data_IF_844696232035
#
_entry.id   IF_844696232035
#
_cell.length_a   1.000
_cell.length_b   1.000
_cell.length_c   1.000
_cell.angle_alpha   90.00
_cell.angle_beta   90.00
_cell.angle_gamma   90.00
#
_symmetry.space_group_name_H-M   'P 1'
#
loop_
_entity.id
_entity.type
_entity.pdbx_description
1 polymer ?
#
# COMPACT_ATOMS: atom_id res chain seq x y z
N UNK A 1 45.81 -47.40 11.16
CA UNK A 1 45.85 -47.93 9.81
C UNK A 1 44.90 -47.84 8.94
N UNK A 2 44.46 -47.20 7.95
CA UNK A 2 45.00 -46.57 7.01
C UNK A 2 44.82 -45.14 6.77
N UNK A 3 45.47 -44.32 6.08
CA UNK A 3 45.29 -42.62 5.45
C UNK A 3 44.42 -43.37 4.34
N UNK A 4 43.97 -41.82 3.79
CA UNK A 4 44.32 -41.66 2.30
C UNK A 4 42.84 -41.57 1.34
N UNK A 5 42.66 -40.70 0.49
CA UNK A 5 43.33 -39.56 -0.49
C UNK A 5 41.78 -38.65 -0.51
N UNK A 6 42.22 -37.44 -0.44
CA UNK A 6 41.44 -36.07 -1.47
C UNK A 6 41.68 -36.36 -3.38
N UNK A 7 40.46 -36.03 -3.57
CA UNK A 7 40.49 -35.29 -4.55
C UNK A 7 39.70 -34.19 -4.98
N UNK A 8 40.34 -33.12 -5.48
CA UNK A 8 40.17 -31.34 -5.84
C UNK A 8 39.39 -31.77 -7.71
N UNK A 9 38.90 -31.28 -7.84
CA UNK A 9 38.70 -30.45 -9.07
C UNK A 9 36.57 -30.77 -9.11
N UNK A 10 36.42 -29.91 -9.91
CA UNK A 10 36.36 -28.20 -10.45
C UNK A 10 35.13 -27.37 -10.87
N UNK A 11 35.51 -26.04 -10.61
CA UNK A 11 34.28 -25.23 -10.46
C UNK A 11 33.74 -25.37 -11.97
N UNK A 12 31.58 -25.17 -11.63
CA UNK A 12 31.08 -24.67 -12.58
C UNK A 12 29.93 -24.16 -12.56
N UNK A 13 29.38 -22.97 -11.75
CA UNK A 13 28.32 -22.16 -12.89
C UNK A 13 27.22 -22.26 -12.88
N UNK A 14 26.07 -22.01 -12.10
CA UNK A 14 25.52 -20.21 -12.48
C UNK A 14 24.52 -20.19 -11.55
N UNK A 15 24.34 -19.25 -11.35
CA UNK A 15 23.80 -18.61 -10.38
C UNK A 15 21.90 -18.79 -10.60
N UNK A 16 20.84 -18.74 -9.86
CA UNK A 16 19.57 -18.03 -10.13
C UNK A 16 18.71 -17.55 -9.38
N UNK A 17 19.66 -16.37 -8.50
CA UNK A 17 18.32 -15.96 -7.96
C UNK A 17 17.79 -14.80 -8.53
N UNK A 18 16.88 -15.13 -8.70
CA UNK A 18 15.71 -13.46 -9.82
C UNK A 18 14.04 -13.96 -9.39
N UNK A 19 13.65 -13.78 -8.83
CA UNK A 19 12.41 -13.00 -8.53
C UNK A 19 12.47 -11.50 -7.64
N UNK A 20 13.03 -10.46 -7.67
CA UNK A 20 12.32 -9.01 -7.85
C UNK A 20 13.16 -8.45 -9.20
N UNK A 21 12.06 -7.72 -9.21
CA UNK A 21 11.70 -6.62 -10.41
C UNK A 21 11.65 -6.55 -11.79
N UNK A 22 10.43 -7.08 -12.19
CA UNK A 22 10.01 -6.71 -13.46
C UNK A 22 9.13 -5.69 -13.79
N UNK A 23 9.64 -4.36 -13.50
CA UNK A 23 8.27 -3.29 -13.95
C UNK A 23 10.25 -2.40 -14.39
N UNK A 24 10.47 -2.73 -16.15
CA UNK A 24 10.90 -1.66 -16.93
C UNK A 24 11.27 -2.31 -18.44
N UNK A 25 11.51 -1.43 -19.56
CA UNK A 25 12.29 -1.44 -20.51
C UNK A 25 10.83 -1.84 -22.04
N UNK A 26 9.82 -0.96 -22.43
CA UNK A 26 9.48 -0.39 -23.15
C UNK A 26 9.96 0.66 -23.88
N UNK A 27 10.69 0.84 -25.02
CA UNK A 27 10.80 1.46 -26.27
C UNK A 27 12.50 2.15 -26.27
N UNK A 28 12.91 0.88 -27.88
CA UNK A 28 13.70 1.91 -28.31
C UNK A 28 12.91 1.89 -29.69
N UNK A 29 12.47 2.75 -30.14
CA UNK A 29 12.53 3.20 -31.76
C UNK A 29 12.97 4.61 -32.45
N UNK A 30 13.90 4.53 -33.02
CA UNK A 30 14.62 6.30 -32.98
C UNK A 30 14.10 6.51 -35.05
N UNK A 31 13.32 7.60 -34.71
CA UNK A 31 12.78 8.26 -35.60
C UNK A 31 12.50 9.95 -34.98
N UNK A 32 12.94 11.19 -36.02
CA UNK A 32 14.05 11.45 -36.27
C UNK A 32 13.94 13.12 -35.95
N UNK A 33 15.08 13.59 -36.23
CA UNK A 33 15.86 15.04 -35.85
C UNK A 33 15.35 15.79 -37.05
N UNK A 34 14.22 17.14 -36.23
CA UNK A 34 14.09 18.27 -37.33
C UNK A 34 13.12 19.60 -36.42
N UNK A 35 14.40 20.27 -36.12
CA UNK A 35 14.43 21.38 -35.89
C UNK A 35 13.58 22.04 -35.02
N UNK A 36 13.93 22.84 -33.93
CA UNK A 36 13.54 24.12 -32.77
C UNK A 36 12.77 24.63 -33.40
N UNK A 37 11.76 25.00 -32.81
CA UNK A 37 10.93 25.87 -32.76
C UNK A 37 10.15 26.48 -30.96
N UNK A 38 10.80 27.19 -30.30
CA UNK A 38 10.49 27.63 -28.69
C UNK A 38 9.57 28.38 -28.71
N UNK A 39 8.60 27.99 -28.31
CA UNK A 39 7.05 28.17 -27.69
C UNK A 39 7.18 27.42 -26.36
N UNK A 40 6.97 28.54 -25.44
CA UNK A 40 6.66 28.52 -23.89
C UNK A 40 5.31 27.97 -24.20
N UNK A 41 4.85 26.97 -24.29
CA UNK A 41 3.99 26.43 -23.92
C UNK A 41 3.63 25.77 -22.63
N UNK A 42 2.69 26.62 -21.86
CA UNK A 42 2.78 25.86 -20.21
C UNK A 42 1.47 24.74 -20.21
N UNK A 43 1.76 24.03 -20.77
CA UNK A 43 1.51 22.44 -20.96
C UNK A 43 1.08 22.28 -19.47
N UNK A 44 -0.24 22.39 -18.79
CA UNK A 44 -1.24 21.75 -17.87
C UNK A 44 -0.72 20.59 -17.96
N UNK A 45 -0.16 20.17 -17.00
CA UNK A 45 0.69 18.65 -16.96
C UNK A 45 -0.56 18.01 -16.05
N UNK A 46 -1.97 17.81 -16.73
CA UNK A 46 -2.87 16.73 -16.32
C UNK A 46 -1.58 15.50 -16.04
N UNK A 47 -1.44 15.33 -14.69
CA UNK A 47 -0.66 14.38 -14.50
C UNK A 47 -1.42 13.04 -15.01
N UNK A 48 -0.29 12.25 -15.60
CA UNK A 48 -1.02 10.96 -16.50
C UNK A 48 -1.20 10.21 -15.35
N UNK A 49 -2.43 9.84 -15.87
CA UNK A 49 -3.07 8.98 -14.67
C UNK A 49 -1.83 7.36 -14.86
N UNK A 50 -1.59 7.87 -13.29
CA UNK A 50 -0.56 6.70 -13.22
C UNK A 50 -0.73 4.93 -13.39
N UNK A 51 -2.30 5.07 -13.48
CA UNK A 51 -2.64 3.86 -14.30
C UNK A 51 -4.13 3.48 -13.33
N UNK A 52 -4.67 2.27 -13.57
CA UNK A 52 -6.17 1.99 -12.62
C UNK A 52 -5.64 1.25 -11.19
N UNK A 53 -5.78 2.15 -10.15
CA UNK A 53 -5.51 1.63 -9.21
C UNK A 53 -7.01 1.35 -8.25
N UNK A 54 -6.73 0.44 -7.36
CA UNK A 54 -8.03 -0.09 -6.50
C UNK A 54 -7.74 -0.46 -5.08
N UNK A 55 -8.94 0.30 -4.20
CA UNK A 55 -8.93 0.83 -3.03
C UNK A 55 -10.35 -0.08 -2.57
N UNK A 56 -10.48 -0.19 -1.41
CA UNK A 56 -11.72 0.03 -0.83
C UNK A 56 -11.95 0.61 0.40
N UNK A 57 -12.95 0.68 0.70
CA UNK A 57 -13.68 1.25 2.23
C UNK A 57 -13.71 0.06 2.87
N UNK A 58 -13.70 0.08 4.66
CA UNK A 58 -14.08 -0.87 5.47
C UNK A 58 -14.96 -1.39 5.36
N UNK A 59 -15.89 -1.13 5.09
CA UNK A 59 -17.32 -1.82 4.55
C UNK A 59 -17.07 -2.49 3.51
N UNK A 60 -16.67 -2.72 2.56
CA UNK A 60 -16.72 -3.56 1.64
C UNK A 60 -15.57 -4.62 1.82
N UNK A 61 -14.55 -4.39 2.58
CA UNK A 61 -13.67 -5.36 3.03
C UNK A 61 -14.48 -6.22 3.81
N UNK A 62 -15.18 -5.69 4.97
CA UNK A 62 -16.20 -6.40 5.71
C UNK A 62 -17.48 -7.16 5.45
N UNK A 63 -17.55 -6.99 4.19
CA UNK A 63 -18.96 -7.77 3.34
C UNK A 63 -18.42 -9.20 3.20
N UNK A 64 -19.73 -9.97 3.41
CA UNK A 64 -19.96 -11.30 3.45
C UNK A 64 -19.50 -11.78 2.04
N UNK A 65 -18.83 -12.86 2.66
CA UNK A 65 -18.00 -13.08 1.06
C UNK A 65 -19.26 -13.37 0.30
N UNK A 66 -19.79 -12.75 -1.27
CA UNK A 66 -20.24 -13.14 -2.19
C UNK A 66 -20.24 -12.45 -3.59
N UNK A 67 -20.67 -13.37 -4.46
CA UNK A 67 -19.96 -13.12 -5.96
C UNK A 67 -18.72 -13.02 -6.06
N UNK A 68 -18.29 -11.77 -6.62
CA UNK A 68 -17.36 -10.81 -6.57
C UNK A 68 -17.14 -9.38 -6.38
N UNK A 69 -17.60 -9.06 -4.92
CA UNK A 69 -17.52 -8.40 -3.78
C UNK A 69 -16.19 -8.40 -2.96
N UNK A 70 -15.52 -7.58 -2.14
CA UNK A 70 -14.21 -7.01 -1.93
C UNK A 70 -14.27 -8.64 -1.04
N UNK A 71 -15.00 -8.58 -0.10
CA UNK A 71 -15.25 -9.68 0.52
C UNK A 71 -14.77 -11.24 0.04
N UNK A 72 -14.71 -11.29 -0.99
CA UNK A 72 -14.75 -12.50 -1.79
C UNK A 72 -13.29 -12.55 -2.07
N UNK A 73 -12.45 -11.31 -2.54
CA UNK A 73 -11.22 -11.58 -3.30
C UNK A 73 -10.56 -11.37 -1.44
N UNK A 74 -11.24 -10.79 -0.52
CA UNK A 74 -10.16 -10.73 0.52
C UNK A 74 -10.17 -12.42 1.15
N UNK A 75 -10.88 -12.91 1.20
CA UNK A 75 -11.02 -14.75 1.46
C UNK A 75 -10.05 -15.35 0.93
N UNK A 76 -10.06 -14.97 -0.70
CA UNK A 76 -9.25 -15.68 -1.41
C UNK A 76 -8.00 -15.90 -1.78
N UNK A 77 -7.35 -14.61 -0.92
CA UNK A 77 -6.20 -14.10 -1.26
C UNK A 77 -5.37 -13.57 0.16
N UNK A 78 -5.59 -13.48 0.91
CA UNK A 78 -5.14 -12.92 2.67
C UNK A 78 -4.27 -13.85 2.64
N UNK A 79 -4.49 -15.33 2.82
CA UNK A 79 -3.22 -16.10 3.31
C UNK A 79 -2.01 -16.02 1.99
N UNK A 80 -2.06 -15.36 0.40
CA UNK A 80 -1.22 -15.21 -0.32
C UNK A 80 -0.36 -13.92 0.24
N UNK A 81 -1.42 -12.99 0.61
CA UNK A 81 -0.64 -11.50 0.65
C UNK A 81 -0.19 -11.58 2.18
N UNK A 82 -0.65 -11.66 3.30
CA UNK A 82 -0.36 -11.46 4.62
C UNK A 82 0.38 -12.53 5.40
N UNK A 83 0.25 -14.18 4.62
CA UNK A 83 1.07 -15.36 5.24
C UNK A 83 0.04 -15.68 6.45
N UNK A 84 0.38 -15.60 8.04
CA UNK A 84 -0.14 -16.30 8.92
C UNK A 84 -0.73 -15.51 9.37
N UNK A 85 -0.91 -14.34 9.32
CA UNK A 85 -1.62 -12.62 10.16
C UNK A 85 -1.12 -11.31 9.69
N UNK A 86 -2.37 -10.71 9.31
CA UNK A 86 -2.23 -8.93 9.33
C UNK A 86 -2.19 -8.85 10.35
N UNK A 87 -1.52 -7.46 10.70
CA UNK A 87 -1.58 -6.77 12.17
C UNK A 87 -1.00 -5.26 12.04
N UNK A 88 -1.52 -4.40 12.51
CA UNK A 88 -2.28 -2.91 12.70
C UNK A 88 -1.77 -2.42 13.88
N UNK A 89 -0.78 -1.52 13.90
CA UNK A 89 -0.48 -0.95 15.38
C UNK A 89 1.21 -0.89 15.56
N UNK A 90 1.46 -0.88 16.60
CA UNK A 90 3.25 -0.82 16.81
C UNK A 90 3.47 -2.46 17.00
N UNK A 91 2.91 -3.36 15.91
CA UNK A 91 4.14 -4.81 16.19
C UNK A 91 5.07 -5.10 15.90
N UNK A 92 5.99 -5.49 17.10
CA UNK A 92 5.63 -6.44 17.81
C UNK A 92 5.38 -5.60 19.33
N UNK A 93 5.96 -4.16 19.46
CA UNK A 93 6.94 -3.23 20.17
C UNK A 93 5.92 -2.65 21.49
N UNK A 94 4.33 -2.85 21.02
CA UNK A 94 3.09 -2.10 21.81
C UNK A 94 1.96 -2.32 21.35
N UNK A 95 1.00 -1.64 21.45
CA UNK A 95 -0.51 -2.56 21.18
C UNK A 95 -0.66 -2.48 19.33
N UNK A 96 -1.40 -3.48 19.49
CA UNK A 96 -1.92 -3.88 17.91
C UNK A 96 -3.10 -4.38 18.05
N UNK A 97 -3.59 -4.54 16.56
CA UNK A 97 -4.78 -5.66 16.45
C UNK A 97 -3.92 -6.81 15.44
N UNK A 98 -4.11 -7.57 15.91
CA UNK A 98 -3.55 -9.07 15.33
C UNK A 98 -4.92 -9.89 14.26
N UNK A 99 -4.87 -10.14 13.49
CA UNK A 99 -5.74 -10.49 12.46
C UNK A 99 -5.33 -11.86 11.39
N UNK A 100 -6.34 -13.16 12.22
CA UNK A 100 -5.11 -14.46 11.77
C UNK A 100 -5.74 -14.88 10.41
N UNK A 101 -6.49 -14.56 10.06
CA UNK A 101 -7.34 -15.03 9.03
C UNK A 101 -8.38 -13.77 8.11
N UNK A 102 -8.90 -14.15 6.90
CA UNK A 102 -10.14 -12.94 6.37
C UNK A 102 -10.85 -13.25 6.99
N UNK A 103 -11.30 -14.15 8.02
CA UNK A 103 -12.75 -14.11 8.32
C UNK A 103 -12.66 -12.86 9.62
N UNK A 104 -11.66 -13.63 10.57
CA UNK A 104 -10.99 -12.46 11.18
C UNK A 104 -11.13 -10.79 10.94
N UNK A 105 -10.74 -10.63 9.75
CA UNK A 105 -10.73 -9.77 9.14
C UNK A 105 -12.47 -8.84 8.75
N UNK A 106 -13.16 -9.78 8.44
CA UNK A 106 -14.82 -9.65 8.16
C UNK A 106 -15.38 -9.94 8.85
N UNK A 107 -15.09 -10.49 10.55
CA UNK A 107 -16.02 -10.22 11.66
C UNK A 107 -15.91 -9.09 11.91
N UNK A 108 -14.43 -8.31 11.79
CA UNK A 108 -13.76 -7.20 12.83
C UNK A 108 -14.71 -5.94 11.88
N UNK A 109 -14.69 -5.67 10.87
CA UNK A 109 -14.86 -5.12 9.95
C UNK A 109 -16.68 -4.86 9.38
N UNK A 110 -17.00 -3.84 9.75
CA UNK A 110 -16.41 -2.20 9.50
C UNK A 110 -16.55 -2.03 11.11
N UNK A 111 -15.78 -1.06 11.37
CA UNK A 111 -15.27 -0.64 13.00
C UNK A 111 -15.91 0.99 12.77
N UNK A 112 -16.78 0.84 14.03
CA UNK A 112 -17.19 2.36 14.33
C UNK A 112 -16.92 2.82 15.65
N UNK A 113 -17.16 3.91 16.16
CA UNK A 113 -16.64 4.52 17.44
C UNK A 113 -15.49 5.43 16.95
N UNK A 114 -15.33 6.13 18.17
CA UNK A 114 -14.39 7.09 18.14
C UNK A 114 -12.90 6.91 17.72
N UNK A 115 -11.89 8.16 16.88
CA UNK A 115 -10.56 7.42 16.65
C UNK A 115 -9.74 7.77 18.16
N UNK A 116 -9.11 6.74 17.75
CA UNK A 116 -8.21 6.63 19.47
C UNK A 116 -6.84 5.72 19.38
N UNK A 117 -6.31 5.86 20.02
CA UNK A 117 -4.83 5.10 20.43
C UNK A 117 -5.76 4.28 20.89
N UNK A 118 -5.13 2.84 20.84
CA UNK A 118 -5.43 1.39 21.45
C UNK A 118 -4.78 1.64 22.62
N UNK A 119 -5.27 0.79 23.51
CA UNK A 119 -4.80 0.93 25.14
C UNK A 119 -4.19 -0.41 25.51
N UNK A 120 -4.30 -1.33 24.44
CA UNK A 120 -4.12 -2.93 24.97
C UNK A 120 -4.46 -3.25 23.19
N UNK A 121 -3.38 -4.51 23.28
CA UNK A 121 -3.51 -6.08 22.09
C UNK A 121 -4.34 -6.41 22.32
N UNK A 122 -5.25 -6.55 20.66
CA UNK A 122 -6.45 -7.60 20.68
C UNK A 122 -5.54 -8.49 19.41
N UNK A 123 -6.10 -10.12 19.80
CA UNK A 123 -6.28 -11.08 18.69
C UNK A 123 -7.84 -11.23 18.08
N UNK A 124 -8.02 -11.06 17.29
CA UNK A 124 -9.10 -11.11 15.99
C UNK A 124 -10.27 -10.51 16.98
N UNK A 125 -10.35 -9.10 17.29
CA UNK A 125 -11.28 -8.68 17.89
C UNK A 125 -12.94 -8.46 16.88
N UNK A 126 -13.48 -9.10 17.39
CA UNK A 126 -14.86 -8.57 17.20
C UNK A 126 -15.82 -7.57 17.13
N UNK A 127 -15.23 -7.09 18.06
CA UNK A 127 -16.25 -6.10 19.01
C UNK A 127 -15.53 -4.64 19.33
N UNK A 128 -14.31 -4.41 18.48
CA UNK A 128 -14.11 -3.21 18.95
C UNK A 128 -14.41 -2.08 18.58
N UNK A 129 -14.30 -1.13 19.17
CA UNK A 129 -14.92 0.19 18.91
C UNK A 129 -14.02 1.70 18.57
N UNK A 130 -13.10 1.36 17.80
CA UNK A 130 -12.05 2.16 17.10
C UNK A 130 -11.90 2.05 15.65
N UNK A 131 -13.00 3.34 15.37
CA UNK A 131 -13.17 3.81 13.77
C UNK A 131 -11.50 3.73 12.91
N UNK A 132 -10.43 4.30 13.46
CA UNK A 132 -9.13 4.45 13.36
C UNK A 132 -8.12 3.10 13.01
N UNK A 133 -8.61 1.75 13.46
CA UNK A 133 -8.20 0.47 13.71
C UNK A 133 -9.40 0.15 12.22
N UNK A 134 -10.26 0.24 12.40
CA UNK A 134 -11.03 0.31 10.72
C UNK A 134 -10.51 0.60 9.91
N UNK A 135 -10.58 1.76 9.58
CA UNK A 135 -9.69 2.12 8.40
C UNK A 135 -8.27 1.73 8.16
N UNK A 136 -7.15 1.98 8.74
CA UNK A 136 -5.72 1.43 8.74
C UNK A 136 -5.72 -0.43 8.48
N UNK A 137 -7.04 -0.57 9.28
CA UNK A 137 -6.89 -2.31 8.35
C UNK A 137 -7.17 -2.43 6.87
N UNK A 138 -9.17 -1.50 6.53
CA UNK A 138 -9.14 -1.44 5.21
C UNK A 138 -7.88 -0.78 3.87
N UNK A 139 -7.00 -0.01 4.74
CA UNK A 139 -6.16 0.78 3.91
C UNK A 139 -5.00 -0.33 4.12
N UNK A 140 -4.52 -0.82 4.96
CA UNK A 140 -3.01 -1.99 4.99
C UNK A 140 -3.72 -2.68 4.13
N UNK A 141 -4.99 -3.40 3.97
CA UNK A 141 -5.83 -4.36 3.05
C UNK A 141 -4.95 -3.66 1.67
N UNK A 142 -5.72 -3.01 1.22
CA UNK A 142 -5.35 -2.56 -0.26
C UNK A 142 -4.39 -2.03 -0.69
N UNK A 143 -3.21 -1.47 0.10
CA UNK A 143 -1.87 -1.48 -0.10
C UNK A 143 -0.98 -2.81 0.04
N UNK A 144 -1.52 -4.02 0.50
CA UNK A 144 -0.50 -5.25 0.31
C UNK A 144 -1.66 -6.13 -0.61
N UNK A 145 -2.75 -6.25 -1.01
CA UNK A 145 -3.08 -6.51 -2.20
C UNK A 145 -2.38 -6.22 -3.40
N UNK A 146 -2.20 -4.86 -3.45
CA UNK A 146 -1.89 -4.07 -4.88
C UNK A 146 -0.49 -4.36 -4.91
N UNK A 147 0.70 -4.73 -4.16
CA UNK A 147 1.47 -5.06 -3.77
C UNK A 147 1.74 -6.46 -4.08
N UNK A 148 0.65 -7.41 -3.74
CA UNK A 148 1.09 -8.84 -3.91
C UNK A 148 0.45 -9.72 -4.84
N UNK A 149 -0.50 -8.82 -5.66
CA UNK A 149 -1.43 -8.86 -6.48
C UNK A 149 -0.85 -7.93 -8.16
N UNK A 150 -0.15 -8.20 -8.96
CA UNK A 150 -0.55 -7.17 -10.18
C UNK A 150 -1.36 -7.06 -10.54
N UNK A 151 -3.17 -7.99 -10.33
CA UNK A 151 -4.33 -7.95 -11.01
C UNK A 151 -5.15 -7.27 -9.95
N UNK A 152 -4.82 -6.93 -8.79
CA UNK A 152 -5.12 -6.03 -7.97
C UNK A 152 -5.83 -4.62 -8.27
N UNK A 153 -5.12 -4.05 -8.50
CA UNK A 153 -4.43 -2.86 -9.86
C UNK A 153 -3.91 -2.32 -10.76
N UNK A 154 -4.28 -2.84 -12.20
CA UNK A 154 -3.36 -2.90 -13.34
C UNK A 154 -2.40 -1.30 -13.35
N UNK A 155 -2.40 -0.58 -12.08
CA UNK A 155 -1.49 0.51 -12.32
C UNK A 155 -0.14 -0.03 -12.36
N UNK A 156 0.65 0.41 -13.08
CA UNK A 156 2.11 0.28 -13.07
C UNK A 156 2.90 0.92 -11.73
N UNK A 157 2.24 2.24 -11.22
CA UNK A 157 2.54 2.68 -9.84
C UNK A 157 2.22 1.61 -8.85
N UNK A 158 2.53 1.26 -7.96
CA UNK A 158 2.04 0.96 -7.00
C UNK A 158 1.33 2.13 -5.75
N UNK A 159 0.18 1.14 -5.12
CA UNK A 159 -0.83 2.22 -4.43
C UNK A 159 0.25 2.88 -3.13
N UNK A 160 1.02 2.03 -2.59
CA UNK A 160 1.82 2.52 -1.79
C UNK A 160 2.76 4.01 -2.09
N UNK A 161 3.22 4.33 -3.49
CA UNK A 161 4.09 5.06 -3.89
C UNK A 161 2.90 6.20 -4.22
N UNK A 162 1.97 6.32 -3.97
CA UNK A 162 0.93 7.66 -4.75
C UNK A 162 1.26 8.62 -3.26
N UNK A 163 0.96 9.59 -3.84
CA UNK A 163 1.29 10.91 -3.67
C UNK A 163 -0.51 11.13 -2.98
N UNK A 164 -0.43 11.34 -1.12
CA UNK A 164 -1.17 12.46 -0.77
C UNK A 164 -1.29 14.10 -1.28
N UNK A 165 -2.63 14.40 -1.94
CA UNK A 165 -2.19 15.60 -2.74
C UNK A 165 -2.80 16.40 -1.71
N UNK A 166 -3.54 16.62 -1.11
CA UNK A 166 -3.77 17.61 0.28
C UNK A 166 -4.14 17.07 1.53
N UNK A 167 -4.29 18.35 2.24
CA UNK A 167 -4.64 18.43 3.78
C UNK A 167 -3.06 18.11 4.60
N UNK A 168 -3.49 17.52 6.18
CA UNK A 168 -2.22 17.48 6.83
C UNK A 168 -0.69 16.79 6.33
N UNK A 169 -1.30 15.55 5.97
CA UNK A 169 -0.21 15.00 4.83
C UNK A 169 0.05 14.99 3.56
N UNK A 170 -0.20 16.21 2.84
CA UNK A 170 0.10 16.44 1.71
C UNK A 170 1.29 16.28 1.52
N UNK A 171 1.94 15.50 0.38
CA UNK A 171 3.27 15.12 0.02
C UNK A 171 3.66 14.13 0.38
N UNK A 172 2.96 13.16 1.31
CA UNK A 172 3.55 11.84 2.23
C UNK A 172 3.17 10.78 0.98
N UNK A 173 4.20 10.05 0.82
CA UNK A 173 3.17 8.59 0.18
C UNK A 173 2.49 7.76 1.14
N UNK A 174 1.94 7.26 0.33
CA UNK A 174 0.39 6.70 1.20
C UNK A 174 1.42 5.34 2.24
N UNK A 175 2.66 4.85 1.83
CA UNK A 175 3.05 3.54 2.39
C UNK A 175 3.48 4.13 3.92
N UNK A 176 4.41 5.82 3.56
CA UNK A 176 5.06 6.42 5.04
C UNK A 176 3.54 6.69 5.95
N UNK A 177 2.64 7.40 5.15
CA UNK A 177 1.39 8.11 5.86
C UNK A 177 0.74 6.55 6.57
N UNK A 178 0.98 5.27 6.06
CA UNK A 178 0.31 3.83 6.37
C UNK A 178 1.12 3.95 8.03
N UNK A 179 2.83 3.77 7.61
CA UNK A 179 3.68 3.75 8.86
C UNK A 179 3.06 4.53 9.93
N UNK A 180 3.03 5.59 10.07
CA UNK A 180 2.57 7.13 10.79
C UNK A 180 1.12 6.67 11.67
N UNK A 181 0.36 6.23 10.82
CA UNK A 181 -0.49 5.65 11.09
C UNK A 181 -0.69 4.62 12.09
N UNK A 182 0.13 3.85 11.81
CA UNK A 182 0.34 2.42 12.60
C UNK A 182 0.98 2.83 13.83
N UNK A 183 2.04 3.99 13.85
CA UNK A 183 2.50 4.44 15.05
C UNK A 183 1.56 5.12 16.17
N UNK A 184 0.50 5.87 15.64
CA UNK A 184 -0.26 6.87 16.47
C UNK A 184 -1.59 5.55 16.95
N UNK A 185 -2.11 4.70 16.26
CA UNK A 185 -2.61 3.70 16.46
C UNK A 185 -2.56 3.01 17.61
N UNK A 186 -0.87 2.36 17.32
CA UNK A 186 -0.46 1.84 18.26
C UNK A 186 0.11 2.58 19.80
N UNK A 187 -0.01 3.84 19.75
CA UNK A 187 0.24 4.19 20.88
C UNK A 187 2.18 4.84 21.23
N UNK A 188 3.01 4.41 19.74
CA UNK A 188 4.34 4.88 19.47
C UNK A 188 4.48 6.57 19.50
N UNK A 189 3.60 7.19 18.78
CA UNK A 189 3.67 8.34 18.25
C UNK A 189 2.39 8.97 18.92
N UNK A 190 2.75 10.31 19.16
CA UNK A 190 1.36 11.42 19.69
C UNK A 190 1.65 12.55 18.69
N UNK A 191 2.47 12.55 18.29
CA UNK A 191 3.06 13.62 16.93
C UNK A 191 1.34 14.13 16.36
N UNK A 192 0.81 13.02 15.63
CA UNK A 192 -0.66 13.04 15.23
C UNK A 192 -1.38 12.87 15.80
N UNK A 193 -2.88 13.56 15.76
CA UNK A 193 -4.06 13.43 16.35
C UNK A 193 -4.57 11.83 15.63
N UNK A 194 -5.24 11.05 16.09
CA UNK A 194 -5.99 9.54 15.94
C UNK A 194 -6.90 10.14 14.76
N UNK A 195 -7.46 11.27 15.18
CA UNK A 195 -8.71 11.81 14.11
C UNK A 195 -8.02 12.47 12.94
N UNK A 196 -6.81 13.07 12.88
CA UNK A 196 -6.29 13.55 11.60
C UNK A 196 -6.03 12.43 10.77
N UNK A 197 -5.63 10.76 11.36
CA UNK A 197 -4.82 9.97 10.90
C UNK A 197 -6.40 9.19 9.86
N UNK A 198 -7.26 9.45 10.82
CA UNK A 198 -8.64 8.63 10.74
C UNK A 198 -9.08 9.05 9.03
N UNK A 199 -9.56 10.19 9.47
CA UNK A 199 -9.54 11.08 8.53
C UNK A 199 -9.09 11.06 6.80
N UNK A 200 -7.75 10.99 7.15
CA UNK A 200 -7.05 10.62 6.23
C UNK A 200 -6.90 9.45 5.41
N UNK A 201 -6.99 8.17 6.43
CA UNK A 201 -7.18 7.12 5.56
C UNK A 201 -8.06 7.02 4.91
N UNK A 202 -9.58 7.49 5.55
CA UNK A 202 -10.90 7.25 5.17
C UNK A 202 -10.88 7.77 3.76
N UNK A 203 -10.29 8.92 3.06
CA UNK A 203 -10.08 9.64 1.99
C UNK A 203 -9.62 9.01 1.11
N UNK A 204 -8.29 7.83 1.46
CA UNK A 204 -7.73 7.26 0.48
C UNK A 204 -8.43 5.93 -0.04
N UNK A 205 -9.08 5.44 1.44
CA UNK A 205 -9.98 4.05 0.78
C UNK A 205 -10.97 4.49 0.15
N UNK A 206 -11.24 5.77 -0.02
CA UNK A 206 -12.41 5.90 -0.49
C UNK A 206 -12.00 6.71 -2.33
N UNK A 207 -10.54 6.99 -1.98
CA UNK A 207 -10.61 7.34 -3.53
C UNK A 207 -10.29 6.51 -4.84
N UNK A 208 -10.26 5.23 -4.75
CA UNK A 208 -10.26 4.51 -5.81
C UNK A 208 -10.86 2.49 -5.63
N UNK A 209 -12.31 3.52 -4.85
CA UNK A 209 -13.27 2.33 -4.68
C UNK A 209 -14.10 1.48 -5.89
N UNK A 210 -13.86 0.28 -5.76
CA UNK A 210 -14.03 -0.64 -6.95
C UNK A 210 -12.94 -0.58 -8.08
N UNK A 211 -11.87 0.57 -8.03
CA UNK A 211 -11.16 0.38 -9.17
C UNK A 211 -11.99 1.41 -10.49
N UNK A 212 -12.99 1.70 -10.05
CA UNK A 212 -14.00 2.38 -11.02
C UNK A 212 -14.06 3.92 -10.98
N UNK A 213 -13.40 4.35 -9.45
CA UNK A 213 -13.64 5.85 -9.31
C UNK A 213 -11.96 6.98 -9.01
N UNK A 214 -12.10 7.94 -9.31
CA UNK A 214 -10.95 8.53 -8.57
C UNK A 214 -11.27 9.88 -7.98
N UNK A 215 -11.55 10.14 -6.74
CA UNK A 215 -11.22 11.14 -6.14
C UNK A 215 -10.79 12.38 -6.15
N UNK A 216 -9.80 12.12 -6.61
CA UNK A 216 -8.71 12.88 -7.23
C UNK A 216 -7.71 13.51 -5.55
N UNK A 217 -7.89 12.31 -4.60
CA UNK A 217 -7.30 13.00 -3.16
C UNK A 217 -5.52 12.49 -3.43
N UNK A 218 -5.57 11.03 -4.16
CA UNK A 218 -3.94 11.02 -4.91
C UNK A 218 -3.60 11.07 -5.85
N UNK A 219 -2.74 11.97 -6.16
CA UNK A 219 -1.49 12.11 -6.64
C UNK A 219 -0.70 11.27 -7.45
N UNK A 220 -0.38 10.90 -8.66
CA UNK A 220 0.87 10.11 -9.13
C UNK A 220 2.11 10.51 -8.77
N UNK A 221 3.15 10.35 -8.13
CA UNK A 221 4.73 10.66 -7.86
C UNK A 221 4.91 11.48 -9.13
N UNK A 222 5.49 12.06 -8.80
CA UNK A 222 6.33 12.49 -10.41
C UNK A 222 7.72 12.06 -10.75
N UNK A 223 7.34 11.92 -12.12
CA UNK A 223 8.61 10.41 -13.04
C UNK A 223 9.40 11.53 -12.53
N UNK A 224 10.47 11.18 -11.93
CA UNK A 224 12.10 11.26 -11.90
C UNK A 224 12.66 11.48 -13.30
N UNK A 225 11.69 11.72 -14.02
CA UNK A 225 12.59 11.55 -15.63
C UNK A 225 13.15 13.79 -15.62
N UNK A 226 13.46 14.44 -15.07
CA UNK A 226 13.99 15.74 -15.29
C UNK A 226 14.06 16.25 -13.67
N UNK A 227 15.59 16.45 -13.99
CA UNK A 227 16.15 17.36 -12.56
C UNK A 227 15.61 18.21 -12.35
N UNK A 228 15.03 18.82 -10.91
CA UNK A 228 14.25 20.00 -10.25
C UNK A 228 14.80 19.84 -8.51
N UNK A 229 15.65 20.34 -8.87
CA UNK A 229 16.34 21.00 -7.47
C UNK A 229 15.75 21.46 -6.00
N UNK A 230 16.12 20.94 -5.03
CA UNK A 230 16.05 20.72 -3.61
C UNK A 230 15.08 22.80 -3.14
N UNK A 231 14.48 22.51 -3.03
CA UNK A 231 13.40 23.85 -2.19
C UNK A 231 14.02 23.98 -1.00
N UNK A 232 14.40 25.15 -0.71
CA UNK A 232 15.02 25.10 0.52
C UNK A 232 14.21 25.76 1.73
N UNK A 233 14.80 25.15 2.83
CA UNK A 233 13.47 25.17 4.33
C UNK A 233 13.28 26.57 4.88
#
# INVERSE_FOLDING_TARGET
MKKTILRFSAAVLVASVLFACQKEMANKNRTELTSLESTSSTTYFFPTECGMFRTQTQGGWGSEPSGNNPGTYLHANFQAAFGEYLTVGCYPDNFYVKLTSAQAVTNLLPVGGKASALTASYTNPASLKNVLAGQLVALKLSVTFDAANANFGESAVSLGSMIIGSGTFAGYTVADFLVIGEQVLGGCSTQYTPQQINETASSINENFVDGTTNKGFLICPEDNGGGGEPLPG
#
